data_IF_662544185228
#
_entry.id   IF_662544185228
#
_cell.length_a   1.000
_cell.length_b   1.000
_cell.length_c   1.000
_cell.angle_alpha   90.00
_cell.angle_beta   90.00
_cell.angle_gamma   90.00
#
_symmetry.space_group_name_H-M   'P 1'
#
loop_
_entity.id
_entity.type
_entity.pdbx_description
1 polymer ?
#
# COMPACT_ATOMS: atom_id res chain seq x y z
N UNK A 1 12.46 49.16 -5.44
CA UNK A 1 11.00 48.98 -5.64
C UNK A 1 10.67 49.44 -6.76
N UNK A 2 9.75 47.99 -7.24
CA UNK A 2 9.31 48.45 -8.86
C UNK A 2 8.83 49.50 -9.08
N UNK A 3 9.08 50.24 -9.96
CA UNK A 3 7.89 51.27 -10.44
C UNK A 3 6.86 50.41 -11.50
N UNK A 4 5.52 50.85 -10.62
CA UNK A 4 4.59 50.34 -11.71
C UNK A 4 4.05 49.24 -11.60
N UNK A 5 4.75 48.51 -10.58
CA UNK A 5 3.67 46.50 -10.18
C UNK A 5 4.40 45.97 -11.51
N UNK A 6 4.79 46.61 -12.55
CA UNK A 6 5.19 45.00 -13.39
C UNK A 6 5.54 44.31 -13.35
N UNK A 7 5.57 43.11 -13.71
CA UNK A 7 6.55 41.99 -13.95
C UNK A 7 5.27 40.85 -12.53
N UNK A 8 4.58 41.79 -11.61
CA UNK A 8 3.77 40.89 -10.49
C UNK A 8 2.42 40.15 -11.00
N UNK A 9 2.57 38.96 -10.85
CA UNK A 9 1.38 38.32 -11.07
C UNK A 9 0.55 37.92 -10.08
N UNK A 10 -0.33 37.66 -10.02
CA UNK A 10 -1.73 36.72 -9.08
C UNK A 10 -1.45 35.38 -8.68
N UNK A 11 -1.97 35.08 -8.20
CA UNK A 11 -2.06 33.96 -8.11
C UNK A 11 -2.51 32.29 -8.99
N UNK A 12 -2.73 32.73 -10.09
CA UNK A 12 -3.22 32.11 -11.41
C UNK A 12 -2.11 32.28 -12.38
N UNK A 13 -1.01 33.36 -11.97
CA UNK A 13 -0.06 33.23 -13.18
C UNK A 13 -0.09 34.96 -14.06
N UNK A 14 -1.35 35.52 -13.89
CA UNK A 14 -1.92 36.75 -14.32
C UNK A 14 -1.56 37.89 -13.84
N UNK A 15 -0.89 39.35 -15.04
CA UNK A 15 -0.61 40.29 -14.45
C UNK A 15 -1.48 40.99 -13.74
N UNK A 16 -1.00 41.38 -12.69
CA UNK A 16 -1.39 42.32 -12.06
C UNK A 16 -1.69 43.94 -12.40
N UNK A 17 -2.49 44.67 -11.84
CA UNK A 17 -2.61 45.92 -12.15
C UNK A 17 -1.66 46.84 -12.53
N UNK A 18 -1.10 47.21 -13.70
CA UNK A 18 -0.63 48.04 -13.64
C UNK A 18 -0.39 49.95 -12.68
N UNK A 19 0.18 50.09 -11.63
CA UNK A 19 0.36 51.35 -11.11
C UNK A 19 1.04 51.61 -10.20
N UNK A 20 1.49 52.65 -9.64
CA UNK A 20 2.04 53.18 -9.10
C UNK A 20 1.72 54.14 -7.66
N UNK A 21 2.05 53.42 -6.34
CA UNK A 21 0.95 53.81 -5.51
C UNK A 21 2.09 54.43 -4.16
N UNK A 22 2.70 55.71 -4.35
CA UNK A 22 3.33 56.00 -2.96
C UNK A 22 2.56 56.77 -2.04
N UNK A 23 3.28 57.24 -0.55
CA UNK A 23 2.53 57.88 0.05
C UNK A 23 1.58 58.67 0.36
N UNK A 24 1.71 59.72 -1.00
CA UNK A 24 0.57 60.73 -1.56
C UNK A 24 0.16 60.96 -2.74
N UNK A 25 0.64 59.89 -3.56
CA UNK A 25 0.70 59.95 -5.17
C UNK A 25 0.32 58.25 -5.28
N UNK A 26 -0.76 58.57 -6.01
CA UNK A 26 -1.12 57.05 -6.62
C UNK A 26 -1.23 57.57 -8.29
N UNK A 27 -0.97 56.89 -9.81
CA UNK A 27 -0.91 57.20 -10.80
C UNK A 27 -1.08 55.95 -11.44
N UNK A 28 -2.01 55.90 -12.20
CA UNK A 28 -2.49 54.93 -12.99
C UNK A 28 -2.37 54.87 -14.37
N UNK A 29 -2.68 54.35 -15.63
CA UNK A 29 -3.14 54.18 -17.02
C UNK A 29 -4.66 54.29 -17.03
N UNK A 30 -5.38 53.92 -16.50
CA UNK A 30 -6.83 54.40 -16.32
C UNK A 30 -7.59 54.99 -15.37
N UNK A 31 -6.54 55.26 -14.29
CA UNK A 31 -7.03 56.24 -13.02
C UNK A 31 -6.32 57.82 -12.93
N UNK A 32 -5.66 57.38 -13.95
CA UNK A 32 -4.68 58.99 -14.08
C UNK A 32 -3.77 59.30 -12.88
N UNK A 33 -3.46 60.34 -12.45
CA UNK A 33 -2.70 60.95 -11.01
C UNK A 33 -4.01 61.56 -10.34
N UNK A 34 -3.58 61.36 -8.92
CA UNK A 34 -4.47 61.66 -7.75
C UNK A 34 -3.63 61.91 -6.44
N UNK A 35 -3.80 62.60 -5.57
CA UNK A 35 -3.28 62.94 -4.59
C UNK A 35 -4.20 62.35 -3.33
N UNK A 36 -3.85 61.70 -1.89
CA UNK A 36 -4.15 60.90 -1.52
C UNK A 36 -3.45 61.06 0.28
N UNK A 37 -4.45 61.73 0.88
CA UNK A 37 -4.37 61.81 2.35
C UNK A 37 -4.95 61.06 2.70
N UNK A 38 -4.14 60.38 4.69
CA UNK A 38 -5.12 59.26 5.33
C UNK A 38 -5.17 59.55 6.64
N UNK A 39 -6.12 59.28 7.16
CA UNK A 39 -5.80 59.84 8.89
C UNK A 39 -6.78 58.45 9.45
N UNK A 40 -6.52 58.43 10.79
CA UNK A 40 -7.49 57.18 11.61
C UNK A 40 -7.47 58.32 12.56
N UNK A 41 -9.04 58.24 13.54
CA UNK A 41 -9.37 59.10 14.63
C UNK A 41 -10.57 57.80 15.19
N UNK A 42 -10.38 58.13 16.30
CA UNK A 42 -11.21 57.37 16.88
C UNK A 42 -11.86 55.74 16.34
N UNK A 43 -10.83 55.02 15.89
CA UNK A 43 -11.19 53.91 14.94
C UNK A 43 -11.72 54.27 13.82
N UNK A 44 -12.25 55.40 13.55
CA UNK A 44 -12.53 55.49 11.74
C UNK A 44 -11.34 55.81 11.33
N UNK A 45 -11.40 55.09 9.46
CA UNK A 45 -9.97 55.58 8.52
C UNK A 45 -10.57 56.73 7.46
N UNK A 46 -10.30 57.71 7.70
CA UNK A 46 -10.57 58.97 6.97
C UNK A 46 -9.82 58.98 5.82
N UNK A 47 -10.14 59.27 4.78
CA UNK A 47 -9.15 59.15 3.47
C UNK A 47 -10.25 60.42 2.85
N UNK A 48 -8.68 60.87 2.15
CA UNK A 48 -9.16 62.49 1.14
C UNK A 48 -8.63 61.93 -0.20
N UNK A 49 -9.06 62.31 -1.28
CA UNK A 49 -8.25 61.74 -2.20
C UNK A 49 -8.88 63.22 -3.52
N UNK A 50 -8.23 63.40 -4.47
CA UNK A 50 -8.79 64.77 -4.90
C UNK A 50 -9.43 64.20 -6.18
N UNK A 51 -9.21 63.14 -6.73
CA UNK A 51 -10.45 62.53 -7.74
C UNK A 51 -11.40 61.74 -7.15
N UNK A 52 -11.90 61.34 -5.75
CA UNK A 52 -12.30 60.39 -5.40
C UNK A 52 -13.55 61.14 -4.03
N UNK A 53 -12.68 62.03 -3.70
CA UNK A 53 -13.53 63.00 -2.56
C UNK A 53 -12.85 62.37 -0.86
N UNK A 54 -14.38 62.43 -0.06
CA UNK A 54 -13.80 62.29 1.04
C UNK A 54 -14.27 60.64 1.29
N UNK A 55 -13.58 60.02 2.12
CA UNK A 55 -14.35 58.64 2.85
C UNK A 55 -13.79 58.47 4.11
N UNK A 56 -14.82 58.06 4.87
CA UNK A 56 -14.98 57.77 6.16
C UNK A 56 -15.42 56.24 6.07
N UNK A 57 -14.23 55.52 7.04
CA UNK A 57 -14.75 54.06 7.44
C UNK A 57 -14.64 52.86 8.28
N UNK A 58 -15.20 52.21 8.79
CA UNK A 58 -14.91 51.58 9.91
C UNK A 58 -15.10 50.01 9.03
N UNK A 59 -14.50 49.08 9.95
CA UNK A 59 -14.31 47.59 10.11
C UNK A 59 -14.74 47.16 11.07
N UNK A 60 -16.24 46.85 11.38
CA UNK A 60 -16.39 46.30 12.77
C UNK A 60 -16.57 44.62 12.76
N UNK A 61 -16.32 43.84 11.87
CA UNK A 61 -15.78 42.62 11.98
C UNK A 61 -15.21 42.25 10.76
N UNK A 62 -14.46 41.10 10.95
CA UNK A 62 -12.99 40.41 10.60
C UNK A 62 -13.86 40.79 8.88
N UNK A 63 -13.20 41.08 7.72
CA UNK A 63 -13.65 40.75 6.28
C UNK A 63 -14.83 41.73 6.10
N UNK A 64 -15.75 42.36 7.26
CA UNK A 64 -16.64 43.37 6.78
C UNK A 64 -16.39 45.18 6.80
N UNK A 65 -16.71 45.59 5.91
CA UNK A 65 -16.07 47.34 6.09
C UNK A 65 -17.71 47.81 5.53
N UNK A 66 -17.66 48.89 6.47
CA UNK A 66 -18.62 50.01 6.39
C UNK A 66 -18.20 51.42 6.19
N UNK A 67 -18.72 51.65 5.44
CA UNK A 67 -18.40 53.23 4.97
C UNK A 67 -19.03 54.15 4.21
N UNK A 68 -18.93 55.38 4.48
CA UNK A 68 -19.26 56.48 3.95
C UNK A 68 -18.38 57.24 3.20
N UNK A 69 -19.16 57.08 1.49
CA UNK A 69 -18.12 57.90 0.98
C UNK A 69 -18.89 59.18 -0.11
N UNK A 70 -18.23 60.43 0.18
CA UNK A 70 -18.84 61.51 0.03
C UNK A 70 -20.83 61.55 -0.28
N UNK A 71 -21.30 61.28 0.96
CA UNK A 71 -22.32 60.90 1.94
C UNK A 71 -23.06 59.05 1.21
N UNK A 72 -22.48 58.90 0.37
CA UNK A 72 -22.61 57.72 0.09
C UNK A 72 -22.86 56.14 1.32
N UNK A 73 -23.53 56.09 1.14
CA UNK A 73 -23.72 54.48 2.72
C UNK A 73 -23.07 53.58 1.66
N UNK A 74 -21.68 52.51 2.15
CA UNK A 74 -20.95 51.68 1.61
C UNK A 74 -20.93 50.39 2.53
N UNK A 75 -21.59 49.43 2.19
CA UNK A 75 -21.37 47.57 2.97
C UNK A 75 -20.73 46.80 2.27
N UNK A 76 -19.82 46.75 2.81
CA UNK A 76 -19.20 45.54 2.19
C UNK A 76 -18.45 44.40 3.05
N UNK A 77 -18.98 42.77 2.72
CA UNK A 77 -18.00 41.65 3.32
C UNK A 77 -17.16 41.05 1.88
N UNK A 78 -16.69 39.74 2.71
CA UNK A 78 -16.77 38.78 1.43
C UNK A 78 -15.24 37.52 2.94
N UNK A 79 -15.88 36.50 2.69
CA UNK A 79 -16.12 35.45 3.44
C UNK A 79 -15.76 34.35 2.97
N UNK A 80 -15.51 33.29 3.99
CA UNK A 80 -15.12 31.68 2.95
C UNK A 80 -13.45 31.32 3.02
N UNK A 81 -13.06 30.29 2.89
CA UNK A 81 -11.62 30.14 2.36
C UNK A 81 -11.72 29.21 0.98
N UNK A 82 -10.47 28.49 0.34
CA UNK A 82 -10.65 28.48 -0.93
C UNK A 82 -11.19 29.11 -2.24
N UNK A 83 -11.79 28.22 -3.66
CA UNK A 83 -12.27 29.24 -4.26
C UNK A 83 -13.73 29.75 -4.36
N UNK A 84 -14.45 29.21 -3.23
CA UNK A 84 -16.09 29.44 -3.02
C UNK A 84 -16.00 30.51 -1.96
N UNK A 85 -16.29 31.77 -1.68
CA UNK A 85 -16.81 33.37 -1.83
C UNK A 85 -18.13 33.49 -0.84
N UNK A 86 -18.56 34.27 0.09
CA UNK A 86 -19.76 34.55 0.15
C UNK A 86 -19.60 36.04 0.32
N UNK A 87 -19.87 36.94 -0.46
CA UNK A 87 -20.18 38.21 -0.92
C UNK A 87 -21.10 38.84 -0.60
N UNK A 88 -20.82 39.91 0.97
CA UNK A 88 -22.17 40.61 1.28
C UNK A 88 -21.39 42.33 0.87
N UNK A 89 -22.81 42.78 0.41
CA UNK A 89 -23.02 43.95 -0.19
C UNK A 89 -24.19 45.22 0.03
N UNK A 90 -24.35 46.26 -0.06
CA UNK A 90 -25.68 47.16 0.74
C UNK A 90 -26.74 46.06 0.01
N UNK A 91 -26.74 45.92 -1.12
CA UNK A 91 -28.08 44.95 -1.56
C UNK A 91 -27.95 43.56 -1.59
N UNK A 92 -27.48 43.10 -0.37
CA UNK A 92 -27.57 41.67 0.06
C UNK A 92 -26.34 41.08 -0.40
N UNK A 93 -26.52 39.51 0.27
CA UNK A 93 -25.31 38.33 0.03
C UNK A 93 -25.56 37.95 -1.50
N UNK A 94 -24.30 37.42 -1.59
CA UNK A 94 -24.36 36.52 -2.70
C UNK A 94 -23.19 35.35 -2.91
N UNK A 95 -23.02 34.16 -3.35
CA UNK A 95 -22.00 32.94 -3.75
C UNK A 95 -21.68 33.35 -4.91
N UNK A 96 -19.95 33.35 -4.76
CA UNK A 96 -19.16 33.41 -6.16
C UNK A 96 -17.97 32.55 -5.99
N UNK A 97 -17.61 31.72 -7.38
CA UNK A 97 -17.03 30.48 -7.32
C UNK A 97 -15.69 31.12 -8.63
N UNK A 98 -14.62 31.19 -7.87
CA UNK A 98 -13.32 31.67 -8.68
C UNK A 98 -12.64 30.25 -9.19
N UNK A 99 -12.56 30.01 -10.85
CA UNK A 99 -11.61 28.87 -11.14
C UNK A 99 -10.91 29.63 -12.09
N UNK A 100 -10.04 29.48 -13.36
CA UNK A 100 -8.77 29.64 -14.31
C UNK A 100 -9.08 30.83 -14.76
N UNK A 101 -10.39 30.43 -15.48
CA UNK A 101 -11.37 31.79 -16.21
C UNK A 101 -11.27 32.75 -15.38
N UNK A 102 -11.77 33.02 -14.70
CA UNK A 102 -12.46 33.83 -13.76
C UNK A 102 -13.27 33.61 -12.38
N UNK A 103 -14.36 34.52 -12.48
CA UNK A 103 -14.95 33.92 -10.87
C UNK A 103 -16.72 33.90 -11.31
N UNK A 104 -17.56 32.97 -11.08
CA UNK A 104 -18.69 32.82 -11.39
C UNK A 104 -19.36 33.24 -9.98
N UNK A 105 -20.52 33.78 -9.98
CA UNK A 105 -21.40 34.11 -9.15
C UNK A 105 -22.77 33.71 -9.18
N UNK A 106 -23.20 32.81 -8.64
CA UNK A 106 -24.17 31.69 -8.42
C UNK A 106 -25.64 32.16 -8.47
N UNK A 107 -25.71 33.39 -7.80
CA UNK A 107 -26.97 34.41 -7.65
C UNK A 107 -26.87 35.65 -8.16
N UNK A 108 -25.91 36.14 -8.38
CA UNK A 108 -26.07 37.00 -9.74
C UNK A 108 -25.22 37.13 -10.60
N UNK A 109 -25.66 36.40 -11.72
CA UNK A 109 -24.29 36.57 -12.89
C UNK A 109 -24.15 37.35 -13.76
N UNK A 110 -24.74 38.84 -13.37
CA UNK A 110 -24.71 40.13 -14.10
C UNK A 110 -23.37 40.83 -13.10
N UNK A 111 -22.86 39.82 -12.02
CA UNK A 111 -21.75 40.16 -11.08
C UNK A 111 -20.47 39.49 -11.41
N UNK A 112 -20.42 38.14 -12.10
CA UNK A 112 -19.75 37.28 -12.83
C UNK A 112 -18.77 37.86 -13.57
N UNK A 113 -17.33 37.73 -13.57
CA UNK A 113 -15.73 38.23 -14.37
C UNK A 113 -15.21 37.18 -15.10
N UNK A 114 -14.89 37.00 -16.37
CA UNK A 114 -14.40 36.06 -17.21
C UNK A 114 -12.64 36.99 -17.84
N UNK A 115 -11.88 36.12 -17.75
CA UNK A 115 -10.37 36.77 -18.68
C UNK A 115 -10.09 35.58 -19.85
N UNK A 116 -10.71 35.68 -20.59
CA UNK A 116 -10.23 35.32 -21.84
C UNK A 116 -9.05 35.40 -22.70
N UNK A 117 -8.52 35.26 -22.82
CA UNK A 117 -7.00 35.46 -23.56
C UNK A 117 -5.89 37.12 -23.02
N UNK A 118 -6.91 37.30 -21.86
CA UNK A 118 -5.99 38.07 -20.95
C UNK A 118 -6.77 39.38 -20.72
N UNK A 119 -8.40 39.46 -21.76
CA UNK A 119 -9.24 40.58 -21.61
C UNK A 119 -9.94 40.46 -20.54
N UNK A 120 -10.35 41.20 -20.12
CA UNK A 120 -11.14 41.26 -18.50
C UNK A 120 -13.07 41.17 -18.93
N UNK A 121 -13.72 40.62 -19.58
CA UNK A 121 -14.96 40.47 -19.57
C UNK A 121 -16.00 40.49 -18.39
N UNK A 122 -16.93 41.48 -18.05
CA UNK A 122 -17.73 41.60 -16.77
C UNK A 122 -18.90 40.95 -17.03
N UNK A 123 -20.39 40.91 -16.27
CA UNK A 123 -21.37 41.22 -16.72
C UNK A 123 -22.17 39.70 -17.20
N UNK A 124 -23.26 39.88 -17.95
CA UNK A 124 -24.21 38.86 -18.26
C UNK A 124 -23.42 37.48 -19.51
N UNK A 125 -22.44 38.24 -20.16
CA UNK A 125 -21.20 37.91 -20.96
C UNK A 125 -20.36 36.68 -20.28
N UNK A 126 -20.08 37.46 -19.45
CA UNK A 126 -18.72 36.78 -18.72
C UNK A 126 -19.55 35.46 -18.04
N UNK A 127 -21.16 35.70 -17.41
CA UNK A 127 -21.34 33.96 -17.19
C UNK A 127 -21.53 33.08 -17.62
N UNK A 128 -21.86 33.50 -19.66
CA UNK A 128 -21.76 32.68 -20.11
C UNK A 128 -20.71 31.82 -20.23
N UNK A 129 -19.32 32.36 -20.68
CA UNK A 129 -17.91 32.42 -21.04
C UNK A 129 -18.11 31.19 -19.92
N UNK A 130 -18.46 31.64 -18.50
CA UNK A 130 -18.05 30.65 -17.35
C UNK A 130 -18.35 29.16 -17.06
N UNK A 131 -19.85 29.73 -17.75
CA UNK A 131 -21.19 28.20 -17.79
C UNK A 131 -19.75 27.40 -18.77
N UNK A 132 -19.58 27.91 -19.69
CA UNK A 132 -19.28 27.05 -21.08
C UNK A 132 -18.16 26.61 -20.53
N UNK A 133 -17.07 27.07 -19.89
CA UNK A 133 -15.74 26.76 -19.14
C UNK A 133 -16.12 25.51 -18.31
N UNK A 134 -16.82 25.97 -17.49
CA UNK A 134 -17.24 24.63 -16.73
C UNK A 134 -18.35 23.30 -17.12
N UNK A 135 -18.66 23.57 -18.49
CA UNK A 135 -19.62 22.00 -18.84
C UNK A 135 -18.24 21.79 -19.71
N UNK A 136 -17.45 22.47 -20.13
CA UNK A 136 -16.13 21.57 -20.84
C UNK A 136 -15.56 20.95 -19.66
N UNK A 137 -15.15 22.18 -18.88
CA UNK A 137 -14.63 20.98 -17.45
C UNK A 137 -14.51 19.79 -17.20
N UNK A 138 -16.05 19.86 -16.90
CA UNK A 138 -16.88 18.86 -16.47
C UNK A 138 -16.76 17.27 -17.06
N UNK A 139 -16.88 17.70 -18.50
CA UNK A 139 -16.97 16.57 -19.13
C UNK A 139 -15.33 16.56 -19.44
N UNK A 140 -14.30 17.17 -19.56
CA UNK A 140 -12.73 16.31 -19.22
C UNK A 140 -12.63 15.76 -18.03
N UNK A 141 -13.00 15.93 -16.96
CA UNK A 141 -13.42 15.50 -15.34
C UNK A 141 -14.32 14.08 -15.43
N UNK A 142 -15.01 13.96 -16.12
CA UNK A 142 -15.97 12.98 -16.83
C UNK A 142 -15.06 11.64 -17.04
N UNK A 143 -14.63 11.95 -18.49
CA UNK A 143 -13.38 11.38 -19.31
C UNK A 143 -12.75 11.05 -18.45
N UNK A 144 -11.98 11.64 -17.79
CA UNK A 144 -10.54 11.27 -16.73
C UNK A 144 -11.15 10.36 -15.55
N UNK A 145 -12.24 10.45 -15.73
CA UNK A 145 -12.51 9.53 -13.96
C UNK A 145 -13.11 8.19 -14.60
N UNK A 146 -13.67 8.20 -15.95
CA UNK A 146 -14.41 6.60 -16.78
C UNK A 146 -12.64 6.02 -16.84
N UNK A 147 -11.66 7.11 -17.77
CA UNK A 147 -10.41 6.19 -17.59
C UNK A 147 -10.05 5.34 -16.76
N UNK A 148 -9.78 6.74 -15.13
CA UNK A 148 -9.17 5.56 -14.19
C UNK A 148 -10.20 4.48 -13.94
N UNK A 149 -11.23 4.57 -14.09
CA UNK A 149 -12.39 3.11 -13.67
C UNK A 149 -11.74 1.96 -14.47
N UNK A 150 -11.78 2.29 -15.66
CA UNK A 150 -11.67 1.09 -16.73
C UNK A 150 -10.29 0.91 -16.46
N UNK A 151 -9.21 1.88 -16.16
CA UNK A 151 -7.54 1.62 -15.89
C UNK A 151 -7.62 0.41 -14.13
N UNK A 152 -8.40 0.79 -13.68
CA UNK A 152 -8.54 0.15 -12.21
C UNK A 152 -9.40 -1.40 -12.68
N UNK A 153 -10.35 -1.25 -12.89
CA UNK A 153 -11.44 -2.88 -13.56
C UNK A 153 -10.20 -3.61 -14.43
N UNK A 154 -9.32 -3.25 -15.66
CA UNK A 154 -8.66 -4.06 -15.94
C UNK A 154 -7.39 -4.71 -15.21
N UNK A 155 -6.90 -4.25 -14.14
CA UNK A 155 -5.90 -4.24 -13.22
C UNK A 155 -6.27 -5.44 -12.06
N UNK A 156 -7.52 -4.99 -12.00
CA UNK A 156 -8.56 -5.78 -11.22
C UNK A 156 -9.14 -7.74 -11.74
N UNK A 157 -9.31 -7.46 -13.33
CA UNK A 157 -9.18 -9.10 -13.65
C UNK A 157 -8.17 -9.10 -13.72
N UNK A 158 -7.14 -8.80 -14.02
CA UNK A 158 -5.19 -9.02 -14.40
C UNK A 158 -4.91 -9.89 -12.95
N UNK A 159 -5.26 -9.16 -11.94
CA UNK A 159 -4.60 -9.93 -10.39
C UNK A 159 -5.54 -11.06 -10.37
N UNK A 160 -6.75 -11.10 -10.43
CA UNK A 160 -7.93 -11.72 -10.45
C UNK A 160 -7.18 -13.49 -11.07
N UNK A 161 -7.12 -13.03 -12.09
CA UNK A 161 -6.67 -13.90 -13.25
C UNK A 161 -5.51 -14.60 -12.80
N UNK A 162 -4.57 -13.91 -12.13
CA UNK A 162 -3.18 -14.47 -11.54
C UNK A 162 -3.92 -15.40 -10.59
N UNK A 163 -4.56 -14.63 -9.53
CA UNK A 163 -5.06 -15.36 -8.28
C UNK A 163 -5.67 -16.91 -8.71
N UNK A 164 -6.54 -16.76 -9.52
CA UNK A 164 -6.95 -18.30 -10.10
C UNK A 164 -6.11 -18.95 -10.49
N UNK A 165 -5.51 -18.39 -11.22
CA UNK A 165 -4.39 -19.33 -11.49
C UNK A 165 -3.34 -19.92 -10.88
N UNK A 166 -2.93 -18.87 -10.15
CA UNK A 166 -1.99 -19.21 -8.64
C UNK A 166 -2.64 -20.85 -8.15
N UNK A 167 -3.95 -20.79 -8.03
CA UNK A 167 -4.84 -20.92 -7.01
C UNK A 167 -5.89 -22.17 -7.75
N UNK A 168 -5.44 -22.63 -9.00
CA UNK A 168 -6.33 -23.10 -9.43
C UNK A 168 -6.29 -24.98 -8.81
N UNK A 169 -4.92 -25.13 -8.59
CA UNK A 169 -4.68 -26.56 -8.43
C UNK A 169 -4.81 -26.51 -6.40
N UNK A 170 -5.35 -25.48 -6.42
CA UNK A 170 -5.54 -25.55 -4.26
C UNK A 170 -6.49 -25.99 -4.35
N UNK A 171 -7.80 -25.92 -5.31
CA UNK A 171 -8.82 -26.09 -5.08
C UNK A 171 -9.37 -27.99 -5.42
N UNK A 172 -8.38 -28.97 -5.99
CA UNK A 172 -8.66 -30.01 -5.58
C UNK A 172 -8.06 -30.86 -4.58
N UNK A 173 -6.84 -29.74 -4.63
CA UNK A 173 -6.10 -30.21 -2.92
C UNK A 173 -7.46 -29.99 -1.65
N UNK A 174 -7.59 -28.74 -2.02
CA UNK A 174 -8.66 -28.39 -0.78
C UNK A 174 -9.83 -29.18 -0.57
N UNK A 175 -10.64 -29.69 -1.70
CA UNK A 175 -11.64 -30.95 -1.43
C UNK A 175 -11.11 -32.15 -1.12
N UNK A 176 -9.94 -32.62 -1.69
CA UNK A 176 -9.40 -33.63 -1.11
C UNK A 176 -9.22 -33.73 0.45
N UNK A 177 -8.83 -32.86 0.85
CA UNK A 177 -8.30 -32.85 2.54
C UNK A 177 -9.68 -32.20 3.23
N UNK A 178 -10.41 -31.63 2.40
CA UNK A 178 -12.03 -31.59 3.28
C UNK A 178 -12.68 -33.07 3.49
N UNK A 179 -12.52 -33.79 2.26
CA UNK A 179 -12.88 -35.37 2.28
C UNK A 179 -12.07 -36.00 3.07
N UNK A 180 -11.00 -36.13 3.09
CA UNK A 180 -10.36 -36.91 4.16
C UNK A 180 -10.64 -36.69 5.79
N UNK A 181 -10.23 -35.55 5.88
CA UNK A 181 -11.00 -34.83 7.55
C UNK A 181 -12.33 -35.27 7.71
N UNK A 182 -13.32 -35.79 6.59
CA UNK A 182 -14.73 -35.95 6.84
C UNK A 182 -14.36 -37.40 7.15
N UNK A 183 -13.64 -38.44 6.64
CA UNK A 183 -13.51 -39.92 6.59
C UNK A 183 -12.71 -40.10 7.68
N UNK A 184 -11.81 -39.39 8.27
CA UNK A 184 -11.27 -39.39 9.23
C UNK A 184 -12.17 -39.97 10.89
N UNK A 185 -13.22 -39.07 10.63
CA UNK A 185 -14.07 -39.06 11.64
C UNK A 185 -14.81 -40.46 11.90
N UNK A 186 -14.89 -41.19 10.63
CA UNK A 186 -15.84 -42.05 10.39
C UNK A 186 -14.69 -43.54 10.81
N UNK A 187 -13.31 -43.48 10.94
CA UNK A 187 -12.62 -44.27 11.52
C UNK A 187 -12.77 -44.73 12.61
N UNK A 188 -12.59 -46.41 12.61
CA UNK A 188 -12.90 -47.23 14.12
C UNK A 188 -12.13 -46.33 15.13
N UNK A 189 -12.24 -46.18 16.11
CA UNK A 189 -11.58 -45.88 17.41
C UNK A 189 -10.66 -47.08 18.09
N UNK A 190 -10.67 -48.07 17.55
CA UNK A 190 -9.34 -49.52 17.63
C UNK A 190 -8.57 -48.57 16.73
N UNK A 191 -8.09 -47.97 15.62
CA UNK A 191 -7.68 -47.99 14.57
C UNK A 191 -6.70 -46.77 15.01
N UNK A 192 -7.52 -45.74 15.69
CA UNK A 192 -6.86 -44.22 15.85
C UNK A 192 -6.01 -44.43 16.64
N UNK A 193 -6.41 -45.41 18.00
CA UNK A 193 -5.60 -45.83 19.18
C UNK A 193 -3.97 -46.43 18.88
N UNK A 194 -4.51 -47.70 18.32
CA UNK A 194 -3.78 -48.65 17.69
C UNK A 194 -2.63 -47.76 17.21
N UNK A 195 -2.78 -46.79 16.42
CA UNK A 195 -1.89 -45.75 15.47
C UNK A 195 -0.96 -44.84 16.50
N UNK A 196 -1.51 -44.20 17.25
CA UNK A 196 -1.31 -43.12 18.25
C UNK A 196 -0.58 -44.10 19.68
N UNK A 197 -0.38 -45.07 19.92
CA UNK A 197 0.47 -46.22 20.38
C UNK A 197 1.61 -46.07 19.84
N UNK A 198 1.75 -46.27 18.41
CA UNK A 198 2.95 -46.08 17.29
C UNK A 198 4.69 -45.12 18.23
N UNK A 199 5.59 -45.13 18.33
CA UNK A 199 6.29 -44.76 18.40
C UNK A 199 6.91 -44.09 17.25
N UNK A 200 7.83 -43.35 17.08
CA UNK A 200 8.24 -41.94 16.35
C UNK A 200 8.78 -43.00 14.81
N UNK A 201 9.70 -44.08 15.28
CA UNK A 201 10.27 -45.10 14.34
C UNK A 201 9.51 -46.19 14.03
N UNK A 202 8.90 -46.40 14.75
CA UNK A 202 7.22 -47.47 13.44
C UNK A 202 6.49 -46.03 13.19
N UNK A 203 6.42 -45.21 13.08
CA UNK A 203 5.63 -44.27 12.54
C UNK A 203 6.28 -44.00 10.69
N UNK A 204 7.52 -43.56 11.34
CA UNK A 204 8.28 -43.29 10.01
C UNK A 204 8.69 -44.73 9.56
N UNK A 205 8.68 -45.76 9.91
CA UNK A 205 8.71 -46.84 8.73
C UNK A 205 7.77 -47.12 8.57
N UNK A 206 6.41 -47.10 8.77
CA UNK A 206 4.93 -47.22 8.24
C UNK A 206 4.61 -46.41 7.03
N UNK A 207 5.21 -44.48 7.20
CA UNK A 207 4.69 -44.28 6.05
C UNK A 207 5.74 -44.44 4.58
N UNK A 208 6.82 -44.72 5.25
CA UNK A 208 7.88 -45.10 4.31
C UNK A 208 7.88 -46.82 3.64
N UNK A 209 7.10 -47.38 4.76
CA UNK A 209 6.71 -48.41 3.59
C UNK A 209 4.86 -48.71 2.78
N UNK A 210 4.41 -47.21 3.69
CA UNK A 210 2.97 -47.19 3.15
C UNK A 210 3.35 -46.68 1.64
N UNK A 211 4.39 -45.40 1.40
CA UNK A 211 4.69 -44.73 -0.01
C UNK A 211 5.32 -45.89 -1.21
N UNK A 212 6.54 -46.51 -0.31
CA UNK A 212 7.14 -47.64 -0.86
C UNK A 212 6.71 -48.82 -1.52
N UNK A 213 5.73 -49.37 -0.74
CA UNK A 213 5.11 -50.42 -1.05
C UNK A 213 3.88 -50.33 -1.68
N UNK A 214 2.39 -49.98 -0.80
CA UNK A 214 1.00 -49.74 -1.27
C UNK A 214 1.41 -48.59 -2.09
N UNK A 215 2.34 -47.58 -2.22
CA UNK A 215 1.73 -47.05 -3.30
C UNK A 215 2.35 -47.32 -5.08
N UNK A 216 2.87 -48.76 -4.81
CA UNK A 216 2.87 -49.76 -6.07
C UNK A 216 2.05 -50.98 -6.37
N UNK A 217 1.01 -50.64 -5.71
CA UNK A 217 0.36 -51.55 -5.31
C UNK A 217 0.44 -52.86 -4.87
N UNK A 218 1.35 -53.12 -4.10
CA UNK A 218 2.11 -54.18 -3.52
C UNK A 218 1.46 -54.18 -2.32
N UNK A 219 1.35 -56.10 -1.42
CA UNK A 219 1.22 -56.13 0.03
C UNK A 219 2.63 -55.89 0.68
N UNK A 220 2.10 -55.61 1.73
CA UNK A 220 3.40 -55.66 2.84
C UNK A 220 3.63 -57.17 3.59
N UNK A 221 4.00 -58.07 2.53
CA UNK A 221 4.51 -58.94 3.29
C UNK A 221 5.83 -59.29 2.97
N UNK A 222 6.83 -58.90 2.87
CA UNK A 222 8.26 -58.36 3.02
C UNK A 222 8.85 -56.87 3.04
N UNK A 223 8.51 -56.27 4.04
CA UNK A 223 9.05 -54.64 4.91
C UNK A 223 11.10 -55.27 4.49
N UNK A 224 11.36 -56.26 4.55
CA UNK A 224 12.49 -56.34 4.33
C UNK A 224 13.25 -56.26 3.31
N UNK A 225 13.13 -55.87 1.79
CA UNK A 225 13.49 -55.42 0.44
C UNK A 225 13.42 -54.22 0.67
N UNK A 226 12.22 -52.81 1.34
CA UNK A 226 12.02 -52.22 1.68
C UNK A 226 13.30 -51.40 2.83
N UNK A 227 13.50 -52.35 3.88
CA UNK A 227 14.24 -51.97 5.00
C UNK A 227 16.16 -52.24 4.74
N UNK A 228 16.19 -52.92 3.61
CA UNK A 228 17.47 -53.05 2.79
C UNK A 228 17.76 -51.85 1.69
N UNK A 229 17.14 -51.40 0.88
CA UNK A 229 17.02 -50.19 0.46
C UNK A 229 17.39 -48.87 1.40
N UNK A 230 16.76 -48.81 2.63
CA UNK A 230 17.08 -47.83 3.89
C UNK A 230 18.51 -48.15 4.51
N UNK A 231 18.68 -49.61 4.83
CA UNK A 231 19.95 -49.70 5.38
C UNK A 231 21.35 -49.07 4.27
N UNK A 232 21.31 -49.65 2.88
CA UNK A 232 22.30 -49.12 1.92
C UNK A 232 22.24 -47.47 1.35
N UNK A 233 21.23 -46.85 2.43
CA UNK A 233 21.66 -45.19 1.89
C UNK A 233 22.40 -44.85 3.82
N UNK A 234 23.62 -44.03 3.15
CA UNK A 234 23.88 -42.95 4.36
C UNK A 234 23.42 -41.28 4.12
N UNK A 235 23.52 -41.18 5.40
CA UNK A 235 22.52 -39.78 5.83
C UNK A 235 21.10 -39.56 6.03
N UNK A 236 20.19 -40.59 5.53
CA UNK A 236 18.84 -40.56 5.94
C UNK A 236 19.00 -40.85 7.86
N UNK A 237 18.49 -39.82 8.24
CA UNK A 237 18.14 -39.33 9.60
C UNK A 237 17.09 -39.83 9.93
N UNK A 238 16.10 -39.71 9.19
CA UNK A 238 14.49 -39.75 9.72
C UNK A 238 13.93 -41.35 9.60
N UNK A 239 14.53 -42.43 8.89
CA UNK A 239 14.02 -43.58 8.84
C UNK A 239 14.91 -44.10 9.89
N UNK A 240 14.22 -45.54 10.83
CA UNK A 240 15.30 -46.54 11.44
C UNK A 240 15.51 -47.18 10.51
N UNK A 241 16.67 -47.86 11.58
CA UNK A 241 17.91 -48.97 11.07
C UNK A 241 17.95 -49.66 11.66
N UNK A 242 16.42 -50.16 12.36
CA UNK A 242 16.36 -51.81 12.71
C UNK A 242 15.27 -52.27 11.75
N UNK A 243 15.58 -53.73 11.63
CA UNK A 243 14.75 -54.79 11.06
C UNK A 243 13.63 -54.93 11.65
N UNK A 244 13.51 -55.10 12.88
CA UNK A 244 12.49 -56.10 13.65
C UNK A 244 11.04 -54.32 13.56
N UNK A 245 11.78 -53.02 13.59
CA UNK A 245 10.78 -51.96 13.49
C UNK A 245 10.02 -52.00 11.88
N UNK A 246 10.41 -52.71 10.82
CA UNK A 246 10.53 -52.51 9.90
C UNK A 246 8.52 -53.62 9.63
N UNK A 247 9.37 -55.00 10.26
CA UNK A 247 8.26 -55.91 9.98
C UNK A 247 7.15 -55.38 10.96
N UNK A 248 6.96 -54.63 12.20
CA UNK A 248 6.37 -54.49 13.01
C UNK A 248 5.47 -53.35 12.42
N UNK A 249 5.85 -52.27 11.87
CA UNK A 249 5.18 -51.41 10.95
C UNK A 249 4.28 -51.62 9.74
N UNK A 250 4.83 -53.24 9.09
CA UNK A 250 3.91 -53.86 8.28
C UNK A 250 2.92 -54.21 8.55
N UNK A 251 3.45 -55.27 9.62
CA UNK A 251 1.95 -56.13 10.42
C UNK A 251 1.24 -55.10 10.80
N UNK A 252 1.51 -54.35 11.64
CA UNK A 252 0.80 -52.70 11.88
C UNK A 252 -0.16 -52.28 11.18
N UNK A 253 0.18 -51.85 9.58
CA UNK A 253 -0.37 -51.13 8.98
C UNK A 253 -1.15 -52.12 7.74
N UNK A 254 -1.28 -53.47 7.86
CA UNK A 254 -1.79 -54.15 6.89
C UNK A 254 -3.29 -54.31 7.83
N UNK A 255 -3.04 -54.67 9.03
CA UNK A 255 -3.74 -54.39 10.52
C UNK A 255 -4.72 -53.35 10.07
N UNK A 256 -4.34 -52.42 10.35
CA UNK A 256 -5.04 -51.05 10.51
C UNK A 256 -5.58 -50.64 9.31
N UNK A 257 -5.20 -50.85 7.50
CA UNK A 257 -5.97 -51.26 6.85
C UNK A 257 -7.05 -52.02 6.41
N UNK A 258 -7.31 -53.43 7.07
CA UNK A 258 -8.35 -53.99 6.81
C UNK A 258 -9.54 -53.90 7.66
N UNK A 259 -8.80 -52.68 8.74
CA UNK A 259 -10.05 -52.15 9.53
C UNK A 259 -10.81 -51.11 8.86
N UNK A 260 -9.77 -50.11 7.77
CA UNK A 260 -11.01 -49.15 7.18
C UNK A 260 -11.94 -49.16 6.18
N UNK A 261 -12.94 -48.43 6.25
CA UNK A 261 -13.75 -48.46 5.45
C UNK A 261 -13.86 -46.91 4.58
N UNK A 262 -14.19 -46.80 3.50
CA UNK A 262 -13.80 -47.77 2.16
C UNK A 262 -12.62 -48.27 2.01
N UNK A 263 -12.31 -49.49 1.65
CA UNK A 263 -11.54 -50.48 1.08
C UNK A 263 -10.73 -49.92 0.26
N UNK A 264 -10.64 -48.81 -1.04
CA UNK A 264 -10.59 -48.38 -1.70
C UNK A 264 -9.32 -47.00 -1.33
N UNK A 265 -10.00 -46.60 -0.88
CA UNK A 265 -9.62 -45.09 -0.04
C UNK A 265 -8.68 -45.62 1.37
N UNK A 266 -8.76 -46.70 1.30
CA UNK A 266 -8.07 -47.24 3.07
C UNK A 266 -6.78 -46.15 3.18
N UNK A 267 -5.69 -46.59 1.85
CA UNK A 267 -4.25 -46.30 2.11
C UNK A 267 -4.32 -44.53 2.36
N UNK A 268 -5.07 -43.94 1.16
CA UNK A 268 -4.80 -42.41 1.38
C UNK A 268 -5.36 -41.93 2.84
N UNK A 269 -6.65 -42.58 3.38
CA UNK A 269 -7.32 -42.58 4.86
C UNK A 269 -5.88 -42.49 5.74
N UNK A 270 -5.49 -43.93 5.79
CA UNK A 270 -4.40 -44.05 6.65
C UNK A 270 -2.98 -43.28 6.41
N UNK A 271 -2.81 -42.85 5.55
CA UNK A 271 -1.79 -41.92 5.24
C UNK A 271 -2.09 -40.39 5.94
N UNK A 272 -3.20 -40.00 5.81
CA UNK A 272 -3.84 -38.87 6.40
C UNK A 272 -3.74 -39.26 7.90
N UNK A 273 -3.85 -40.24 8.35
CA UNK A 273 -3.75 -40.53 10.04
C UNK A 273 -2.07 -40.72 10.37
N UNK A 274 -1.35 -41.22 9.55
CA UNK A 274 -0.33 -41.43 9.93
C UNK A 274 0.83 -39.72 9.99
N UNK A 275 0.42 -38.76 9.04
CA UNK A 275 0.44 -37.82 8.93
C UNK A 275 0.30 -36.77 10.59
N UNK A 276 -1.07 -36.93 10.71
CA UNK A 276 -1.65 -36.47 11.49
C UNK A 276 -0.78 -36.57 12.95
N UNK A 277 -0.64 -37.35 13.08
CA UNK A 277 0.44 -38.52 14.51
C UNK A 277 1.50 -38.05 14.26
N UNK A 278 2.07 -37.95 13.25
CA UNK A 278 3.25 -37.50 13.12
C UNK A 278 3.83 -36.13 13.12
N UNK A 279 2.66 -35.71 12.93
CA UNK A 279 2.46 -33.83 13.43
C UNK A 279 2.90 -33.69 14.73
N UNK A 280 1.98 -34.26 15.28
CA UNK A 280 1.81 -34.48 17.33
C UNK A 280 3.43 -35.26 17.34
N UNK A 281 3.64 -35.82 17.44
CA UNK A 281 5.34 -36.54 17.38
C UNK A 281 6.26 -36.51 17.14
N UNK A 282 6.49 -36.01 16.04
CA UNK A 282 7.70 -35.86 15.01
C UNK A 282 8.21 -34.08 15.15
N UNK A 283 9.52 -33.73 15.35
CA UNK A 283 9.77 -32.42 15.04
C UNK A 283 9.72 -32.23 13.53
N UNK A 284 9.26 -30.80 13.31
CA UNK A 284 9.48 -30.57 12.04
C UNK A 284 10.40 -30.77 11.41
N UNK A 285 11.88 -31.03 11.42
CA UNK A 285 12.55 -31.00 10.65
C UNK A 285 12.73 -32.38 10.55
N UNK A 286 12.17 -33.45 10.89
CA UNK A 286 12.54 -34.70 11.17
C UNK A 286 11.02 -35.45 10.40
N UNK A 287 9.93 -34.59 10.32
CA UNK A 287 9.12 -34.86 9.36
C UNK A 287 8.86 -34.42 8.07
N UNK A 288 9.95 -32.92 7.95
CA UNK A 288 10.43 -32.79 6.34
C UNK A 288 11.76 -33.77 5.98
N UNK A 289 12.62 -34.24 6.44
CA UNK A 289 13.18 -35.86 6.17
C UNK A 289 12.64 -36.96 5.98
N UNK A 290 11.62 -36.58 6.46
CA UNK A 290 10.57 -38.10 6.65
C UNK A 290 10.21 -37.78 4.99
N UNK A 291 9.52 -37.14 4.89
CA UNK A 291 8.78 -36.66 3.59
C UNK A 291 10.13 -36.89 2.51
N UNK A 292 10.94 -36.24 2.67
CA UNK A 292 11.94 -36.51 1.27
C UNK A 292 12.83 -37.72 1.56
N UNK A 293 12.58 -38.48 2.19
CA UNK A 293 13.41 -39.91 2.53
C UNK A 293 12.54 -40.90 2.02
N UNK A 294 10.97 -40.97 2.09
CA UNK A 294 9.86 -41.92 1.73
C UNK A 294 10.07 -41.44 -0.02
N UNK A 295 10.48 -39.91 -0.32
CA UNK A 295 9.89 -39.83 -1.54
C UNK A 295 11.12 -40.35 -2.39
N UNK A 296 12.46 -40.50 -1.98
CA UNK A 296 13.92 -41.06 -2.60
C UNK A 296 13.18 -42.59 -2.64
N UNK A 297 12.97 -43.16 -1.91
CA UNK A 297 12.74 -44.48 -1.93
C UNK A 297 11.87 -44.78 -2.64
N UNK A 298 10.91 -44.14 -2.95
CA UNK A 298 9.72 -44.19 -4.01
C UNK A 298 10.37 -44.37 -5.58
N UNK A 299 11.59 -43.31 -5.69
CA UNK A 299 12.52 -42.98 -7.09
C UNK A 299 13.01 -43.83 -6.99
N UNK A 300 13.98 -44.58 -5.86
CA UNK A 300 14.72 -45.76 -6.15
C UNK A 300 14.26 -47.27 -7.17
N UNK A 301 12.50 -46.98 -6.67
CA UNK A 301 12.15 -48.07 -7.33
C UNK A 301 11.70 -47.77 -8.97
N UNK A 302 12.37 -46.33 -9.47
CA UNK A 302 11.25 -45.84 -10.50
C UNK A 302 10.33 -45.29 -10.62
N UNK A 303 10.12 -44.32 -11.80
CA UNK A 303 9.50 -43.01 -11.68
C UNK A 303 8.04 -43.38 -10.84
N UNK A 304 7.57 -42.18 -10.26
CA UNK A 304 6.43 -42.33 -9.19
C UNK A 304 5.02 -42.74 -9.99
N UNK A 305 4.42 -43.66 -9.18
CA UNK A 305 2.91 -43.72 -9.21
C UNK A 305 2.26 -42.99 -9.45
N UNK A 306 0.73 -42.60 -9.61
CA UNK A 306 -0.38 -41.47 -9.59
C UNK A 306 -0.48 -41.65 -7.41
N UNK A 307 -1.02 -42.73 -7.30
CA UNK A 307 -0.89 -43.16 -5.63
C UNK A 307 -0.14 -42.82 -4.85
N UNK A 308 1.99 -42.79 -4.93
CA UNK A 308 2.85 -42.21 -4.55
C UNK A 308 2.87 -40.99 -4.35
N UNK A 309 2.63 -40.19 -5.48
CA UNK A 309 2.12 -38.93 -5.42
C UNK A 309 0.84 -38.49 -4.46
N UNK A 310 0.20 -38.68 -4.76
CA UNK A 310 -1.14 -38.28 -3.79
C UNK A 310 -0.65 -38.74 -2.34
N UNK A 311 0.11 -39.92 -1.82
CA UNK A 311 0.53 -40.19 -0.64
C UNK A 311 1.24 -39.07 -0.39
N UNK A 312 2.27 -38.98 -1.55
CA UNK A 312 3.72 -37.84 -0.40
C UNK A 312 2.30 -36.40 -0.30
N UNK A 313 1.82 -36.00 -1.12
CA UNK A 313 0.88 -34.58 -0.74
C UNK A 313 0.03 -34.58 0.28
N UNK A 314 -0.90 -36.21 0.57
CA UNK A 314 -1.76 -35.92 1.57
C UNK A 314 -0.76 -35.92 2.97
N UNK A 315 0.35 -36.56 2.69
CA UNK A 315 1.36 -36.39 4.21
C UNK A 315 2.14 -35.10 4.45
N UNK A 316 2.17 -34.30 3.51
CA UNK A 316 2.63 -32.96 3.46
C UNK A 316 1.64 -32.13 4.04
N UNK A 317 0.25 -32.00 3.59
CA UNK A 317 -0.41 -31.46 3.76
C UNK A 317 -1.17 -31.94 5.28
N UNK A 318 -0.96 -33.14 5.95
CA UNK A 318 -1.76 -33.80 6.91
C UNK A 318 -0.32 -33.48 8.12
N UNK A 319 1.02 -33.75 7.47
CA UNK A 319 1.82 -33.41 8.66
C UNK A 319 2.30 -31.63 8.97
N UNK A 320 1.29 -31.28 8.55
CA UNK A 320 1.89 -29.40 8.23
C UNK A 320 2.74 -28.90 8.24
N UNK A 321 3.17 -29.67 6.64
CA UNK A 321 4.37 -29.29 6.03
C UNK A 321 4.24 -28.55 5.03
N UNK A 322 4.61 -26.76 4.97
CA UNK A 322 3.98 -26.20 3.67
C UNK A 322 5.96 -26.28 2.57
N UNK A 323 5.89 -26.88 1.38
CA UNK A 323 6.59 -27.00 0.39
C UNK A 323 6.65 -25.98 -0.20
N UNK A 324 7.95 -25.32 0.30
CA UNK A 324 7.89 -23.62 -0.98
C UNK A 324 8.98 -24.45 -1.93
N UNK A 325 8.53 -23.54 -3.36
CA UNK A 325 9.84 -23.87 -4.66
C UNK A 325 10.75 -23.45 -4.06
N UNK A 326 11.95 -24.06 -4.46
CA UNK A 326 13.30 -23.88 -4.25
C UNK A 326 13.53 -21.89 -4.66
N UNK A 327 13.80 -21.17 -4.09
CA UNK A 327 13.71 -19.67 -5.10
C UNK A 327 15.05 -20.08 -5.05
N UNK A 328 15.21 -19.36 -6.74
CA UNK A 328 16.47 -19.80 -7.48
C UNK A 328 17.62 -18.94 -6.28
N UNK A 329 18.82 -19.43 -6.21
CA UNK A 329 19.46 -19.03 -5.19
C UNK A 329 20.13 -17.40 -5.21
N UNK A 330 19.92 -16.90 -6.34
CA UNK A 330 19.91 -15.40 -6.59
C UNK A 330 18.75 -14.37 -5.56
N UNK A 331 17.50 -14.88 -5.13
CA UNK A 331 16.66 -14.56 -4.26
C UNK A 331 16.90 -14.65 -3.00
N UNK A 332 17.62 -15.68 -2.31
CA UNK A 332 18.07 -15.84 -1.19
C UNK A 332 19.03 -14.99 -0.31
N UNK A 333 19.67 -13.92 -1.12
CA UNK A 333 20.74 -12.76 -0.78
C UNK A 333 19.82 -11.67 -0.37
N UNK A 334 18.38 -11.97 -0.50
CA UNK A 334 17.66 -10.13 -0.31
C UNK A 334 16.86 -10.35 1.12
N UNK A 335 16.92 -10.12 2.44
CA UNK A 335 16.49 -10.15 3.51
C UNK A 335 15.15 -9.73 3.67
N UNK A 336 14.40 -10.83 3.48
CA UNK A 336 12.65 -10.77 3.82
C UNK A 336 12.42 -10.28 5.02
N UNK A 337 11.74 -9.12 5.10
CA UNK A 337 11.21 -8.22 6.10
C UNK A 337 9.91 -8.74 5.86
N UNK A 338 9.33 -9.66 6.43
CA UNK A 338 7.79 -9.48 6.96
C UNK A 338 7.30 -10.79 7.55
N UNK A 339 7.49 -10.94 8.84
CA UNK A 339 6.74 -11.81 9.94
C UNK A 339 6.78 -11.16 11.06
N UNK A 340 5.41 -10.37 11.59
CA UNK A 340 5.41 -10.52 12.45
C UNK A 340 5.63 -11.38 13.65
N UNK A 341 6.15 -11.02 14.85
CA UNK A 341 6.16 -11.67 16.60
C UNK A 341 5.69 -11.22 17.15
N UNK A 342 4.77 -10.79 18.05
CA UNK A 342 3.96 -9.99 18.88
C UNK A 342 4.29 -11.27 20.34
N UNK A 343 4.95 -10.55 20.98
CA UNK A 343 5.21 -11.51 22.40
C UNK A 343 5.90 -10.89 23.54
N UNK A 344 6.24 -9.81 24.01
CA UNK A 344 6.02 -9.78 25.68
C UNK A 344 7.78 -9.17 26.21
N UNK A 345 7.72 -8.44 27.16
CA UNK A 345 9.03 -7.48 26.82
C UNK A 345 10.60 -7.89 28.17
N UNK A 346 11.54 -7.44 27.68
CA UNK A 346 12.56 -7.23 28.81
C UNK A 346 13.59 -5.98 28.88
N UNK A 347 13.55 -5.61 29.65
CA UNK A 347 14.19 -4.41 29.15
C UNK A 347 15.86 -4.44 29.04
N UNK A 348 16.48 -3.25 28.74
CA UNK A 348 17.86 -2.85 28.82
C UNK A 348 18.52 -1.53 27.61
N UNK A 349 18.38 -0.48 28.22
CA UNK A 349 19.12 0.24 28.02
C UNK A 349 19.13 0.83 26.35
N UNK A 350 19.05 1.83 25.45
CA UNK A 350 19.20 3.35 26.35
C UNK A 350 19.89 3.80 24.94
N UNK A 351 19.22 4.62 24.14
CA UNK A 351 19.69 6.00 23.55
C UNK A 351 18.20 7.03 23.17
N UNK A 352 18.59 7.74 23.00
CA UNK A 352 18.07 8.72 22.77
C UNK A 352 18.58 9.63 20.98
N UNK A 353 17.49 9.46 20.34
CA UNK A 353 17.55 9.79 18.81
C UNK A 353 18.06 11.55 18.89
N UNK A 354 19.59 11.17 19.23
CA UNK A 354 20.26 12.87 17.95
C UNK A 354 21.09 12.47 17.43
N UNK A 355 20.31 11.82 15.79
CA UNK A 355 21.81 11.67 14.94
C UNK A 355 21.27 11.97 13.81
N UNK A 356 21.87 13.23 13.18
CA UNK A 356 21.89 13.79 11.82
C UNK A 356 21.91 12.88 11.12
N UNK A 357 21.05 13.03 9.96
CA UNK A 357 21.07 11.61 8.67
C UNK A 357 21.96 12.55 7.99
N UNK A 358 23.06 11.52 7.37
CA UNK A 358 24.01 11.27 6.70
C UNK A 358 23.50 11.46 5.50
N UNK A 359 23.76 12.39 4.54
CA UNK A 359 23.16 12.26 2.85
C UNK A 359 23.64 11.32 1.90
N UNK A 360 25.07 11.49 2.26
CA UNK A 360 25.86 10.13 1.30
C UNK A 360 25.80 8.56 1.50
N UNK A 361 25.37 8.60 2.60
CA UNK A 361 25.34 7.02 3.31
C UNK A 361 23.56 6.57 3.52
N UNK A 362 22.87 8.03 4.14
CA UNK A 362 21.52 7.21 4.48
C UNK A 362 20.58 6.61 3.15
N UNK A 363 19.79 5.70 3.45
CA UNK A 363 19.07 4.41 2.84
C UNK A 363 17.66 5.57 2.17
N UNK A 364 16.49 5.42 1.19
CA UNK A 364 16.01 6.06 0.54
C UNK A 364 14.59 6.19 1.46
N UNK A 365 14.86 5.33 2.44
CA UNK A 365 13.53 5.09 3.68
C UNK A 365 13.85 6.30 4.82
N UNK A 366 15.13 6.54 5.63
CA UNK A 366 15.93 7.66 5.76
C UNK A 366 15.91 8.39 5.51
N UNK A 367 15.87 9.06 4.25
CA UNK A 367 15.96 10.20 3.49
C UNK A 367 14.26 10.62 3.56
N UNK A 368 13.61 9.65 3.51
CA UNK A 368 12.14 10.15 3.68
C UNK A 368 11.47 10.64 4.82
N UNK A 369 12.25 10.03 6.11
CA UNK A 369 12.01 10.91 7.63
C UNK A 369 12.41 12.42 7.33
N UNK A 370 13.18 13.30 6.62
CA UNK A 370 13.53 14.17 6.86
C UNK A 370 12.10 15.15 6.12
N UNK A 371 12.39 16.15 6.60
CA UNK A 371 10.63 17.03 6.36
C UNK A 371 11.27 17.60 4.86
N UNK A 372 9.82 17.65 4.59
CA UNK A 372 9.55 17.72 2.85
C UNK A 372 10.29 17.04 1.93
N UNK A 373 10.91 15.86 2.01
CA UNK A 373 11.50 15.03 1.41
C UNK A 373 10.56 13.61 1.35
N UNK A 374 9.79 13.17 -0.18
CA UNK A 374 9.02 12.57 -0.14
C UNK A 374 9.97 11.81 -1.11
N UNK A 375 9.64 10.05 -1.87
CA UNK A 375 9.96 9.11 -2.43
C UNK A 375 10.61 10.08 -3.38
N UNK A 376 10.13 10.35 -4.65
CA UNK A 376 10.59 11.22 -5.94
C UNK A 376 11.92 11.94 -5.25
N UNK A 377 11.94 12.65 -4.32
CA UNK A 377 13.12 13.71 -3.96
C UNK A 377 14.17 13.08 -3.22
N UNK A 378 13.54 11.81 -2.49
CA UNK A 378 15.08 10.50 -2.11
C UNK A 378 15.55 9.97 -2.47
N UNK A 379 15.22 9.81 -3.80
CA UNK A 379 15.40 9.35 -4.97
C UNK A 379 16.46 10.15 -5.77
N UNK A 380 16.27 11.71 -6.15
CA UNK A 380 16.92 12.59 -6.77
C UNK A 380 18.21 12.75 -5.83
N UNK A 381 17.83 12.91 -4.17
CA UNK A 381 18.93 13.17 -3.53
C UNK A 381 20.10 11.76 -3.88
N UNK A 382 19.79 11.07 -3.99
CA UNK A 382 20.40 9.33 -4.35
C UNK A 382 21.16 9.70 -5.58
N UNK A 383 20.51 10.10 -6.56
CA UNK A 383 21.29 10.52 -7.68
C UNK A 383 21.90 11.58 -7.90
N UNK A 384 21.94 12.37 -6.86
CA UNK A 384 23.10 13.37 -6.89
C UNK A 384 23.99 13.39 -5.98
N UNK A 385 24.19 12.04 -5.39
CA UNK A 385 25.53 11.40 -5.14
C UNK A 385 26.58 11.41 -5.63
N UNK A 386 28.23 11.79 -5.64
CA UNK A 386 28.11 12.47 -3.87
C UNK A 386 28.09 13.68 -3.40
N UNK A 387 27.07 14.19 -2.63
CA UNK A 387 26.88 15.60 -1.62
C UNK A 387 28.11 16.15 -1.12
N UNK A 388 28.83 17.23 -1.13
CA UNK A 388 29.90 18.19 -0.62
C UNK A 388 29.46 19.07 0.29
N UNK A 389 28.33 19.85 -0.12
CA UNK A 389 27.54 20.96 0.87
C UNK A 389 26.24 20.83 0.69
N UNK A 390 25.36 21.02 2.10
CA UNK A 390 24.29 21.51 2.08
C UNK A 390 23.13 21.51 0.97
N UNK A 391 23.58 22.93 0.41
CA UNK A 391 23.05 23.90 -0.62
C UNK A 391 23.26 23.20 -1.90
N UNK A 392 23.52 21.69 -2.24
CA UNK A 392 23.38 21.36 -3.58
C UNK A 392 21.99 21.03 -3.51
N UNK A 393 21.58 20.33 -2.41
CA UNK A 393 19.85 19.65 -1.96
C UNK A 393 18.80 20.48 -2.90
N UNK A 394 19.23 22.01 -3.05
CA UNK A 394 18.53 23.52 -3.94
C UNK A 394 18.34 22.68 -5.70
N UNK A 395 19.26 21.90 -6.08
CA UNK A 395 19.69 21.21 -7.22
C UNK A 395 18.32 20.08 -7.73
N UNK A 396 17.76 19.74 -6.67
CA UNK A 396 16.71 18.72 -6.49
C UNK A 396 15.17 19.62 -6.46
N UNK A 397 14.22 19.20 -7.49
CA UNK A 397 13.39 19.96 -7.91
C UNK A 397 12.08 19.88 -6.92
N UNK A 398 12.10 21.20 -6.38
CA UNK A 398 11.03 21.11 -5.54
C UNK A 398 11.65 21.70 -3.82
N UNK A 399 13.02 21.54 -3.64
CA UNK A 399 13.87 22.05 -2.87
C UNK A 399 14.36 23.43 -2.78
N UNK A 400 13.43 24.29 -2.18
CA UNK A 400 14.16 26.00 -2.37
C UNK A 400 14.52 26.63 -1.20
N UNK A 401 15.29 27.58 -1.30
CA UNK A 401 15.74 28.34 0.26
C UNK A 401 14.75 28.18 1.59
N UNK A 402 14.04 28.39 1.41
CA UNK A 402 12.89 28.12 2.20
C UNK A 402 12.84 26.85 2.70
N UNK A 403 12.68 25.58 2.15
CA UNK A 403 12.74 24.28 3.03
C UNK A 403 14.00 23.79 3.20
N UNK A 404 15.19 24.35 2.41
CA UNK A 404 16.71 23.93 2.64
C UNK A 404 16.65 24.95 4.57
N UNK A 405 16.44 25.53 4.42
CA UNK A 405 16.43 26.25 5.85
C UNK A 405 15.85 25.25 7.07
N UNK A 406 14.93 24.37 6.29
CA UNK A 406 13.95 23.35 7.54
C UNK A 406 14.69 22.09 7.84
N UNK A 407 15.51 21.64 6.39
CA UNK A 407 16.13 20.63 6.61
C UNK A 407 17.77 20.59 6.90
N UNK A 408 18.65 21.85 7.16
CA UNK A 408 20.24 21.71 7.09
C UNK A 408 20.38 20.98 8.60
N UNK A 409 18.91 21.38 10.07
CA UNK A 409 19.34 20.71 11.44
C UNK A 409 19.64 19.65 11.40
N UNK A 410 18.86 18.72 10.59
CA UNK A 410 18.54 17.52 10.57
C UNK A 410 19.60 16.49 9.64
N UNK A 411 20.46 17.40 8.69
CA UNK A 411 21.44 16.21 7.94
C UNK A 411 22.61 16.80 8.32
N UNK A 412 23.63 15.89 7.67
CA UNK A 412 25.15 16.02 7.26
C UNK A 412 25.14 15.31 6.22
N UNK A 413 26.51 16.32 5.80
CA UNK A 413 27.38 15.76 4.81
C UNK A 413 28.56 14.61 4.73
#
# INVERSE_FOLDING_TARGET
MALFNLGTKDAYGKQRRVEHRGKYLRASRTGGVALRAQARAAGVDLTANTRRGVRASVTPAKNTQVALQNGRFILRGRYGKGPTKLNLSKSGATVSTRNRLGSFNWLKPNRSSAKPFGVQVRGQKAAQLQLIYMVVAAIVGAVQLLLMLIGGLLRGAIALGQWVGDNVHALPRWWRNAWLRRQRRRIDEAVEQAINRWDADRLSASFALAVAVWGRGEALQDGQRTYRRVTEKTGWVALPRSPEVFAEAAQGLEHCRAAVQPREDAHRILIALLAEVAAEKLEGSRRAALLFEADDLALIQGPRTVLQEQMLEIFADHAQLQIEPARPVDEASKPSSARSARGAPGAGQGDEPTGRIDLNTASIEELQAIPHIGPERAEAIVALRPIRRIEQLEEVDGIGTSRLAEIVDQVKV
#
